data_IF_137943629182
#
_entry.id   IF_137943629182
#
_cell.length_a   1.000
_cell.length_b   1.000
_cell.length_c   1.000
_cell.angle_alpha   90.00
_cell.angle_beta   90.00
_cell.angle_gamma   90.00
#
_symmetry.space_group_name_H-M   'P 1'
#
loop_
_entity.id
_entity.type
_entity.pdbx_description
1 polymer ?
#
# COMPACT_ATOMS: atom_id res chain seq x y z
N UNK A 1 -19.38 -12.90 -15.79
CA UNK A 1 -18.24 -12.34 -15.49
C UNK A 1 -16.95 -12.34 -15.58
N UNK A 2 -16.79 -12.58 -16.59
CA UNK A 2 -15.24 -13.20 -17.30
C UNK A 2 -14.35 -11.86 -16.61
N UNK A 3 -13.64 -11.84 -15.96
CA UNK A 3 -12.75 -10.82 -14.92
C UNK A 3 -12.10 -11.17 -14.19
N UNK A 4 -10.81 -10.66 -14.94
CA UNK A 4 -9.50 -10.97 -14.00
C UNK A 4 -9.93 -10.33 -12.75
N UNK A 5 -10.33 -8.95 -12.55
CA UNK A 5 -10.65 -9.03 -11.41
C UNK A 5 -11.49 -9.61 -10.09
N UNK A 6 -11.82 -10.68 -10.56
CA UNK A 6 -12.55 -11.50 -9.71
C UNK A 6 -11.54 -12.58 -8.83
N UNK A 7 -10.64 -12.79 -10.10
CA UNK A 7 -9.82 -13.80 -9.79
C UNK A 7 -8.39 -12.58 -8.66
N UNK A 8 -8.37 -11.32 -9.00
CA UNK A 8 -7.48 -10.48 -8.21
C UNK A 8 -8.07 -10.39 -7.00
N UNK A 9 -9.28 -10.13 -6.91
CA UNK A 9 -10.09 -9.85 -5.53
C UNK A 9 -10.49 -11.03 -4.67
N UNK A 10 -10.43 -12.43 -5.14
CA UNK A 10 -10.30 -13.75 -4.41
C UNK A 10 -8.69 -13.76 -3.89
N UNK A 11 -7.55 -13.56 -4.66
CA UNK A 11 -6.31 -13.87 -4.16
C UNK A 11 -5.51 -12.70 -3.29
N UNK A 12 -6.34 -11.07 -2.85
CA UNK A 12 -6.77 -10.54 -2.49
C UNK A 12 -7.13 -10.98 -0.54
N UNK A 13 -8.14 -11.79 -0.66
CA UNK A 13 -8.50 -12.34 0.46
C UNK A 13 -8.00 -13.83 0.83
N UNK A 14 -7.19 -13.97 0.26
CA UNK A 14 -6.66 -15.43 0.43
C UNK A 14 -4.83 -14.79 1.02
N UNK A 15 -4.45 -13.88 0.16
CA UNK A 15 -3.39 -13.77 0.63
C UNK A 15 -3.19 -12.24 1.71
N UNK A 16 -3.52 -11.68 2.34
CA UNK A 16 -3.74 -10.21 2.91
C UNK A 16 -2.27 -9.87 3.31
N UNK A 17 -1.67 -10.69 3.42
CA UNK A 17 -0.40 -10.24 3.94
C UNK A 17 0.74 -9.91 2.37
N UNK A 18 0.47 -10.47 2.10
CA UNK A 18 1.49 -10.54 0.22
C UNK A 18 0.95 -8.92 0.26
N UNK A 19 -0.38 -8.57 0.00
CA UNK A 19 -0.66 -7.32 -0.45
C UNK A 19 -0.08 -6.26 -0.07
N UNK A 20 -0.55 -6.54 1.42
CA UNK A 20 0.52 -5.12 2.08
C UNK A 20 1.94 -5.27 1.89
N UNK A 21 2.69 -6.27 1.92
CA UNK A 21 4.04 -6.16 1.33
C UNK A 21 3.74 -5.57 -0.18
N UNK A 22 3.26 -6.02 -0.79
CA UNK A 22 3.16 -5.30 -2.49
C UNK A 22 2.66 -3.80 -2.49
N UNK A 23 1.66 -3.63 -1.49
CA UNK A 23 1.33 -2.49 -1.54
C UNK A 23 2.12 -1.48 -1.00
N UNK A 24 3.15 -1.84 0.37
CA UNK A 24 4.44 -1.51 0.87
C UNK A 24 5.47 -0.98 -0.39
N UNK A 25 6.07 -1.75 -0.89
CA UNK A 25 7.13 -1.71 -2.12
C UNK A 25 6.48 -0.52 -3.01
N UNK A 26 5.03 -0.74 -3.76
CA UNK A 26 4.97 0.03 -4.91
C UNK A 26 4.67 1.43 -4.15
N UNK A 27 3.80 1.80 -2.96
CA UNK A 27 3.92 2.89 -2.46
C UNK A 27 5.40 3.73 -1.58
N UNK A 28 6.03 2.72 -1.40
CA UNK A 28 7.67 3.07 -1.26
C UNK A 28 8.38 4.02 -2.05
N UNK A 29 8.18 3.25 -3.21
CA UNK A 29 8.88 3.34 -4.52
C UNK A 29 8.19 4.75 -5.48
N UNK A 30 6.69 5.05 -5.54
CA UNK A 30 6.21 6.11 -5.49
C UNK A 30 6.62 7.65 -4.65
N UNK A 31 6.31 7.04 -3.46
CA UNK A 31 7.43 8.36 -2.27
C UNK A 31 8.57 8.66 -2.92
N UNK A 32 9.35 7.79 -2.84
CA UNK A 32 10.56 8.14 -3.09
C UNK A 32 10.81 9.20 -4.88
N UNK A 33 10.08 8.25 -5.54
CA UNK A 33 10.15 9.14 -6.54
C UNK A 33 9.48 10.40 -7.03
N UNK A 34 8.25 11.01 -6.27
CA UNK A 34 7.73 12.07 -5.84
C UNK A 34 8.56 12.75 -5.47
N UNK A 35 9.02 12.27 -4.32
CA UNK A 35 10.11 12.96 -3.58
C UNK A 35 11.60 13.51 -4.39
N UNK A 36 11.90 12.93 -4.90
CA UNK A 36 12.83 12.77 -6.10
C UNK A 36 12.97 13.88 -6.95
N UNK A 37 11.60 14.13 -7.49
CA UNK A 37 11.07 14.33 -8.55
C UNK A 37 10.71 15.63 -8.13
N UNK A 38 10.58 16.21 -6.94
CA UNK A 38 10.43 17.74 -6.20
C UNK A 38 11.59 18.13 -5.92
N UNK A 39 12.50 17.91 -5.24
CA UNK A 39 13.13 18.21 -4.41
C UNK A 39 14.37 18.16 -4.78
N UNK A 40 14.43 17.18 -5.92
CA UNK A 40 16.30 16.44 -6.71
C UNK A 40 17.02 16.24 -5.50
N UNK A 41 16.28 15.51 -3.89
CA UNK A 41 17.20 15.47 -3.37
C UNK A 41 16.23 13.84 -2.07
N UNK A 42 17.06 13.05 -1.65
CA UNK A 42 16.27 12.49 -0.70
C UNK A 42 16.48 12.75 0.30
N UNK A 43 15.21 13.79 0.50
CA UNK A 43 15.27 13.92 2.14
C UNK A 43 14.25 13.33 3.01
N UNK A 44 14.39 13.20 4.21
CA UNK A 44 13.64 12.35 4.98
C UNK A 44 11.95 12.89 5.29
N UNK A 45 11.37 13.42 4.31
CA UNK A 45 10.24 14.36 4.29
C UNK A 45 9.36 12.97 4.13
N UNK A 46 9.42 12.26 2.93
CA UNK A 46 8.77 11.32 2.57
C UNK A 46 8.20 9.94 3.72
N UNK A 47 9.52 9.71 5.02
CA UNK A 47 8.86 9.52 5.96
C UNK A 47 7.89 9.48 6.66
N UNK A 48 6.70 10.99 6.49
CA UNK A 48 5.82 11.31 6.67
C UNK A 48 4.59 10.73 5.86
N UNK A 49 5.06 10.93 4.75
CA UNK A 49 4.23 9.78 3.23
C UNK A 49 4.16 8.29 3.79
N UNK A 50 5.11 7.44 4.00
CA UNK A 50 5.24 5.92 4.32
C UNK A 50 4.26 5.79 5.06
N UNK A 51 4.77 6.40 6.05
CA UNK A 51 4.29 6.53 8.19
C UNK A 51 2.54 6.69 7.56
N UNK A 52 2.44 7.66 7.28
CA UNK A 52 0.96 7.95 6.69
C UNK A 52 -0.20 6.87 6.28
N UNK A 53 0.98 6.21 4.90
CA UNK A 53 0.37 5.38 4.52
C UNK A 53 0.52 3.96 4.69
N UNK A 54 1.25 3.25 5.96
CA UNK A 54 1.67 2.35 6.25
C UNK A 54 0.24 2.20 7.58
N UNK A 55 0.22 3.68 8.12
CA UNK A 55 -1.11 4.00 9.16
C UNK A 55 -2.59 3.58 8.46
N UNK A 56 -2.69 4.09 7.43
CA UNK A 56 -3.84 3.64 6.49
C UNK A 56 -4.00 2.14 6.10
N UNK A 57 -3.06 1.64 5.79
CA UNK A 57 -3.49 0.23 5.40
C UNK A 57 -3.20 -0.85 6.47
N UNK A 58 -3.15 -0.39 7.65
CA UNK A 58 -3.03 -1.03 9.09
C UNK A 58 -5.14 -1.00 9.66
N UNK A 59 -5.10 0.49 9.42
CA UNK A 59 -6.27 0.96 9.62
C UNK A 59 -7.59 -0.22 8.69
N UNK A 60 -7.18 -0.38 7.49
CA UNK A 60 -7.83 -0.84 6.90
C UNK A 60 -7.97 -2.23 7.18
N UNK A 61 -6.88 -3.28 7.20
CA UNK A 61 -6.64 -4.23 7.71
C UNK A 61 -7.68 -4.29 9.26
N UNK A 62 -7.56 -3.86 9.98
CA UNK A 62 -8.36 -3.91 11.27
C UNK A 62 -9.75 -3.94 10.57
N UNK A 63 -10.35 -2.98 9.97
CA UNK A 63 -11.51 -2.68 9.82
C UNK A 63 -12.17 -3.89 9.52
N UNK A 64 -11.20 -4.54 8.44
CA UNK A 64 -11.79 -5.70 7.55
C UNK A 64 -11.54 -6.85 8.45
N UNK A 65 -10.82 -7.00 9.08
CA UNK A 65 -10.58 -8.27 10.65
C UNK A 65 -12.27 -7.85 11.60
N UNK A 66 -12.67 -6.70 11.64
CA UNK A 66 -14.00 -6.52 12.28
C UNK A 66 -15.35 -6.49 11.75
N UNK A 67 -15.50 -6.59 10.21
CA UNK A 67 -16.68 -6.69 9.45
C UNK A 67 -16.75 -8.12 9.56
N UNK A 68 -15.72 -9.50 9.65
CA UNK A 68 -16.00 -10.68 9.57
C UNK A 68 -16.52 -11.26 10.92
#
# INVERSE_FOLDING_TARGET
MTGMWANYFRFRKDHPYLIVVLDAIGLSLIGITVEYLWHRDVIADAFWFVLFLTITSLLEVRHAHRKS
#
